data_IF_461186360576
#
_entry.id   IF_461186360576
#
_cell.length_a   1.000
_cell.length_b   1.000
_cell.length_c   1.000
_cell.angle_alpha   90.00
_cell.angle_beta   90.00
_cell.angle_gamma   90.00
#
_symmetry.space_group_name_H-M   'P 1'
#
loop_
_entity.id
_entity.type
_entity.pdbx_description
1 polymer ?
#
# COMPACT_ATOMS: atom_id res chain seq x y z
N UNK A 1 10.05 -10.75 58.11
CA UNK A 1 9.80 -11.35 56.78
C UNK A 1 9.04 -11.12 55.75
N UNK A 2 7.77 -9.82 55.78
CA UNK A 2 7.25 -9.66 54.85
C UNK A 2 7.98 -8.26 53.76
N UNK A 3 8.89 -7.75 54.38
CA UNK A 3 9.82 -6.42 54.01
C UNK A 3 10.50 -6.83 52.37
N UNK A 4 11.21 -7.89 52.73
CA UNK A 4 12.12 -8.17 51.17
C UNK A 4 11.77 -8.92 50.53
N UNK A 5 10.31 -9.49 50.82
CA UNK A 5 9.25 -9.81 49.20
C UNK A 5 9.20 -8.55 49.01
N UNK A 6 8.65 -7.55 49.40
CA UNK A 6 8.24 -7.01 48.52
C UNK A 6 9.04 -5.71 47.54
N UNK A 7 10.35 -5.88 48.11
CA UNK A 7 11.48 -5.40 47.38
C UNK A 7 11.45 -6.31 46.07
N UNK A 8 11.96 -7.63 46.44
CA UNK A 8 11.76 -8.66 45.17
C UNK A 8 11.17 -8.79 44.41
N UNK A 9 9.93 -8.47 44.28
CA UNK A 9 8.43 -8.37 44.07
C UNK A 9 8.94 -7.03 42.53
N UNK A 10 8.96 -6.17 43.65
CA UNK A 10 9.37 -4.42 42.58
C UNK A 10 11.03 -4.08 41.38
N UNK A 11 11.26 -5.25 42.17
CA UNK A 11 12.93 -5.58 41.47
C UNK A 11 12.64 -6.63 40.11
N UNK A 12 12.15 -7.43 40.48
CA UNK A 12 11.11 -8.40 39.50
C UNK A 12 10.59 -7.77 38.52
N UNK A 13 9.35 -7.03 38.88
CA UNK A 13 8.28 -5.85 37.98
C UNK A 13 9.17 -5.20 37.18
N UNK A 14 10.53 -4.35 37.90
CA UNK A 14 11.05 -3.65 36.84
C UNK A 14 12.23 -4.11 35.89
N UNK A 15 12.57 -5.61 36.28
CA UNK A 15 13.44 -6.24 35.01
C UNK A 15 12.33 -6.64 34.13
N UNK A 16 11.20 -7.10 34.57
CA UNK A 16 10.18 -7.57 33.78
C UNK A 16 10.02 -5.81 32.57
N UNK A 17 9.65 -4.76 32.81
CA UNK A 17 9.26 -3.97 32.11
C UNK A 17 10.90 -3.67 31.30
N UNK A 18 11.24 -3.41 31.42
CA UNK A 18 12.52 -3.37 30.93
C UNK A 18 12.55 -4.34 30.35
N UNK A 19 12.53 -5.56 30.14
CA UNK A 19 12.42 -6.37 29.29
C UNK A 19 11.32 -6.16 28.25
N UNK A 20 9.96 -6.15 28.68
CA UNK A 20 9.54 -5.67 27.56
C UNK A 20 9.50 -4.44 26.92
N UNK A 21 10.37 -3.63 27.29
CA UNK A 21 10.80 -2.85 26.29
C UNK A 21 11.84 -2.88 25.73
N UNK A 22 12.68 -4.20 25.61
CA UNK A 22 13.85 -4.51 25.23
C UNK A 22 13.17 -5.01 23.64
N UNK A 23 11.90 -5.72 23.70
CA UNK A 23 11.18 -6.55 22.56
C UNK A 23 10.68 -5.22 22.08
N UNK A 24 10.65 -4.34 21.80
CA UNK A 24 9.66 -3.01 21.05
C UNK A 24 10.55 -2.92 20.04
N UNK A 25 12.03 -3.54 19.63
CA UNK A 25 13.03 -3.46 18.94
C UNK A 25 12.15 -4.17 17.35
N UNK A 26 11.36 -2.25 16.47
CA UNK A 26 11.08 -2.51 15.26
C UNK A 26 11.06 -3.68 14.50
N UNK A 27 10.74 -4.62 14.26
CA UNK A 27 11.51 -5.83 13.57
C UNK A 27 11.14 -5.73 12.18
N UNK A 28 10.99 -4.55 10.95
CA UNK A 28 11.06 -3.78 10.05
C UNK A 28 11.75 -5.63 9.14
N UNK A 29 11.68 -6.26 8.39
CA UNK A 29 11.87 -7.39 7.98
C UNK A 29 12.92 -6.76 6.98
N UNK A 30 14.31 -7.51 6.82
CA UNK A 30 14.82 -6.58 5.26
C UNK A 30 14.26 -6.41 4.25
N UNK A 31 13.73 -7.62 3.76
CA UNK A 31 12.25 -7.09 2.71
C UNK A 31 11.46 -6.32 2.65
N UNK A 32 11.01 -6.09 3.80
CA UNK A 32 10.17 -4.62 4.18
C UNK A 32 10.63 -3.26 4.02
N UNK A 33 12.00 -3.70 4.29
CA UNK A 33 12.74 -2.41 3.91
C UNK A 33 12.85 -1.99 2.49
N UNK A 34 13.30 -3.01 1.92
CA UNK A 34 13.84 -2.86 0.25
C UNK A 34 12.28 -2.23 -0.31
N UNK A 35 11.52 -3.24 -0.21
CA UNK A 35 9.80 -2.63 -0.59
C UNK A 35 9.26 -1.55 0.04
N UNK A 36 9.53 -1.07 0.93
CA UNK A 36 9.24 0.63 1.10
C UNK A 36 10.40 1.82 0.48
N UNK A 37 11.95 1.42 0.13
CA UNK A 37 12.26 1.66 -0.77
C UNK A 37 11.87 2.00 -1.71
N UNK A 38 11.89 0.82 -2.57
CA UNK A 38 11.20 1.19 -3.80
C UNK A 38 9.63 1.40 -4.00
N UNK A 39 9.23 1.39 -3.01
CA UNK A 39 8.12 1.67 -2.96
C UNK A 39 7.46 3.84 -3.38
N UNK A 40 8.60 4.29 -2.41
CA UNK A 40 8.88 5.53 -2.57
C UNK A 40 9.69 5.73 -3.60
N UNK A 41 10.64 5.11 -4.31
CA UNK A 41 11.35 5.30 -5.82
C UNK A 41 10.41 5.41 -6.35
N UNK A 42 8.75 4.34 -6.40
CA UNK A 42 8.00 4.53 -7.66
C UNK A 42 6.97 5.63 -7.50
N UNK A 43 6.44 6.36 -5.81
CA UNK A 43 5.97 7.18 -6.05
C UNK A 43 6.79 8.40 -6.49
N UNK A 44 7.97 8.46 -6.59
CA UNK A 44 8.39 9.45 -6.95
C UNK A 44 8.62 10.05 -8.87
N UNK A 45 8.63 8.30 -9.14
CA UNK A 45 8.87 8.47 -10.84
C UNK A 45 7.14 8.26 -11.21
N UNK A 46 6.47 7.74 -10.77
CA UNK A 46 4.85 8.27 -10.57
C UNK A 46 4.46 9.85 -10.68
N UNK A 47 4.96 10.94 -9.73
CA UNK A 47 4.87 12.06 -9.44
C UNK A 47 5.68 13.04 -10.68
N UNK A 48 6.21 12.11 -11.06
CA UNK A 48 6.91 12.92 -12.05
C UNK A 48 6.71 12.14 -13.70
N UNK A 49 5.39 11.38 -13.71
CA UNK A 49 5.08 11.07 -14.92
C UNK A 49 5.80 10.08 -15.35
N UNK A 50 6.82 9.47 -14.89
CA UNK A 50 7.44 8.62 -15.29
C UNK A 50 7.01 6.92 -15.00
N UNK A 51 6.13 6.62 -15.51
CA UNK A 51 5.03 5.68 -15.28
C UNK A 51 5.95 4.62 -15.70
N UNK A 52 6.57 4.23 -16.49
CA UNK A 52 7.27 3.12 -16.84
C UNK A 52 7.93 3.05 -15.88
N UNK A 53 8.95 3.95 -15.12
CA UNK A 53 9.90 3.64 -13.94
C UNK A 53 9.17 3.46 -12.97
N UNK A 54 7.99 3.72 -12.41
CA UNK A 54 6.77 3.42 -11.57
C UNK A 54 6.82 2.35 -11.45
N UNK A 55 6.06 1.71 -12.53
CA UNK A 55 5.56 0.36 -12.91
C UNK A 55 6.98 -1.05 -12.81
N UNK A 56 8.31 -0.44 -12.81
CA UNK A 56 9.38 -0.89 -12.53
C UNK A 56 9.50 -1.30 -10.95
N UNK A 57 9.19 -0.36 -10.45
CA UNK A 57 9.72 -0.07 -8.82
C UNK A 57 8.79 -0.80 -7.91
N UNK A 58 6.78 -0.29 -8.54
CA UNK A 58 6.39 -0.92 -7.55
C UNK A 58 6.36 -2.78 -7.91
N UNK A 59 6.43 -3.15 -8.76
CA UNK A 59 6.83 -4.46 -9.18
C UNK A 59 7.88 -5.03 -8.35
N UNK A 60 8.90 -4.43 -8.12
CA UNK A 60 9.91 -4.55 -7.07
C UNK A 60 9.52 -4.74 -5.79
N UNK A 61 8.75 -3.56 -5.47
CA UNK A 61 7.97 -3.23 -3.97
C UNK A 61 7.14 -4.84 -3.71
N UNK A 62 6.03 -5.11 -4.43
CA UNK A 62 4.86 -6.35 -4.75
C UNK A 62 5.97 -7.31 -4.45
N UNK A 63 6.91 -7.63 -5.16
CA UNK A 63 8.21 -8.65 -5.02
C UNK A 63 8.60 -9.54 -3.64
N UNK A 64 8.87 -7.68 -2.60
CA UNK A 64 9.74 -7.94 -1.73
C UNK A 64 8.79 -8.27 -0.69
N UNK A 65 7.27 -7.40 -0.65
CA UNK A 65 6.38 -7.70 0.22
C UNK A 65 4.68 -7.91 -0.27
N UNK A 66 4.93 -8.87 -0.82
CA UNK A 66 3.27 -9.36 -1.62
C UNK A 66 2.00 -9.16 -0.89
N UNK A 67 2.34 -9.48 0.49
CA UNK A 67 1.21 -9.91 1.52
C UNK A 67 1.06 -8.53 2.39
N UNK A 68 2.11 -7.79 2.47
CA UNK A 68 2.19 -6.64 3.50
C UNK A 68 1.81 -5.11 2.91
N UNK A 69 2.17 -4.52 3.98
CA UNK A 69 1.45 -2.78 3.63
C UNK A 69 1.67 -2.30 2.06
N UNK A 70 3.37 -2.48 2.22
CA UNK A 70 3.77 -1.87 0.68
C UNK A 70 3.86 -2.72 -0.50
N UNK A 71 3.19 -4.11 -0.51
CA UNK A 71 3.37 -4.78 -1.78
C UNK A 71 1.81 -4.37 -2.14
N UNK A 72 0.79 -4.44 -0.89
CA UNK A 72 -0.71 -3.93 -1.06
C UNK A 72 -1.02 -2.39 -1.82
N UNK A 73 -0.10 -1.55 -1.50
CA UNK A 73 -0.17 -0.29 -1.95
C UNK A 73 0.13 -0.24 -3.63
N UNK A 74 1.54 -1.16 -3.43
CA UNK A 74 2.07 -1.15 -4.75
C UNK A 74 1.34 -1.77 -5.87
N UNK A 75 0.31 -2.78 -5.65
CA UNK A 75 -0.28 -3.49 -6.75
C UNK A 75 -1.63 -2.32 -6.83
N UNK A 76 -2.05 -1.35 -6.04
CA UNK A 76 -3.35 -0.46 -6.53
C UNK A 76 -2.32 1.15 -7.52
N UNK A 77 -0.88 1.17 -7.00
CA UNK A 77 -0.61 2.07 -7.86
C UNK A 77 0.09 1.31 -9.07
N UNK A 78 -0.01 -0.01 -9.56
CA UNK A 78 0.07 -0.54 -10.44
C UNK A 78 -0.27 -0.08 -11.16
N UNK A 79 -2.27 -0.73 -11.11
CA UNK A 79 -2.99 -0.34 -11.79
C UNK A 79 -3.16 1.07 -12.17
N UNK A 80 -2.94 1.75 -11.24
CA UNK A 80 -3.10 3.65 -11.59
C UNK A 80 -1.96 3.53 -12.36
N UNK A 81 -0.62 3.11 -12.69
CA UNK A 81 0.75 2.95 -13.69
C UNK A 81 0.23 2.81 -15.17
N UNK A 82 -0.11 1.16 -15.29
CA UNK A 82 -0.72 1.25 -16.37
C UNK A 82 -1.69 1.70 -16.86
N UNK A 83 -2.96 2.64 -16.32
CA UNK A 83 -3.84 3.95 -16.42
C UNK A 83 -3.45 4.68 -17.10
N UNK A 84 -2.48 5.17 -16.26
CA UNK A 84 -1.20 6.51 -17.18
C UNK A 84 -0.69 6.19 -18.48
N UNK A 85 0.20 4.87 -18.13
CA UNK A 85 0.44 4.36 -19.53
C UNK A 85 -0.58 4.40 -20.44
N UNK A 86 -1.28 3.75 -20.55
CA UNK A 86 -2.45 3.86 -21.43
C UNK A 86 -3.10 4.76 -21.94
N UNK A 87 -3.39 5.90 -20.89
CA UNK A 87 -4.30 7.32 -21.55
C UNK A 87 -2.90 7.78 -22.08
N UNK A 88 -1.46 8.01 -21.71
CA UNK A 88 -1.04 9.26 -22.18
C UNK A 88 -0.31 8.20 -23.74
N UNK A 89 -0.53 7.09 -23.84
CA UNK A 89 -0.41 6.36 -25.46
C UNK A 89 -2.11 6.37 -26.31
N UNK A 90 -2.97 7.16 -25.77
CA UNK A 90 -4.07 7.16 -26.47
C UNK A 90 -4.85 5.80 -26.48
N UNK A 91 -4.58 4.80 -25.77
CA UNK A 91 -5.30 3.30 -25.55
C UNK A 91 -6.55 3.60 -24.46
N UNK A 92 -7.95 3.90 -24.88
CA UNK A 92 -8.87 3.74 -23.96
C UNK A 92 -9.35 2.30 -23.47
N UNK A 93 -8.58 1.40 -24.16
CA UNK A 93 -8.91 -0.15 -24.11
C UNK A 93 -7.98 -0.50 -22.81
N UNK A 94 -6.64 0.34 -22.71
CA UNK A 94 -5.58 -0.26 -22.03
C UNK A 94 -6.26 0.74 -20.75
N UNK A 95 -6.97 1.93 -20.34
CA UNK A 95 -7.24 2.51 -19.46
C UNK A 95 -8.53 1.41 -18.97
N UNK A 96 -9.41 0.96 -19.56
CA UNK A 96 -10.48 -0.22 -19.07
C UNK A 96 -9.57 -1.24 -18.44
N UNK A 97 -8.80 -2.08 -19.10
CA UNK A 97 -8.02 -3.07 -18.50
C UNK A 97 -7.61 -2.79 -17.34
N UNK A 98 -6.49 -1.31 -17.17
CA UNK A 98 -6.19 -0.91 -15.95
C UNK A 98 -7.63 -1.05 -14.35
N UNK A 99 -8.89 -0.71 -15.03
CA UNK A 99 -10.22 -0.38 -14.17
C UNK A 99 -10.29 -2.27 -13.64
N UNK A 100 -10.14 -2.83 -14.64
CA UNK A 100 -10.47 -4.60 -14.43
C UNK A 100 -9.33 -5.07 -13.35
N UNK A 101 -7.93 -4.54 -13.34
CA UNK A 101 -7.08 -4.72 -12.57
C UNK A 101 -7.38 -4.72 -11.66
N UNK A 102 -7.80 -3.13 -11.13
CA UNK A 102 -7.98 -2.74 -10.08
C UNK A 102 -9.11 -3.31 -9.04
N UNK A 103 -10.12 -3.56 -10.03
CA UNK A 103 -11.30 -4.45 -9.68
C UNK A 103 -10.60 -6.00 -9.13
N UNK A 104 -9.84 -6.65 -9.54
CA UNK A 104 -9.45 -7.53 -9.11
C UNK A 104 -8.61 -7.62 -7.77
N UNK A 105 -8.58 -6.65 -7.36
CA UNK A 105 -7.27 -6.11 -5.67
C UNK A 105 -8.26 -7.33 -5.05
N UNK A 106 -9.89 -7.24 -4.61
CA UNK A 106 -9.99 -7.32 -3.63
C UNK A 106 -10.23 -9.00 -3.61
N UNK A 107 -10.01 -9.61 -4.90
CA UNK A 107 -9.73 -11.10 -4.90
C UNK A 107 -7.87 -12.05 -4.70
N UNK A 108 -7.16 -10.81 -5.15
CA UNK A 108 -5.90 -10.81 -4.62
C UNK A 108 -5.55 -10.96 -2.93
N UNK A 109 -6.75 -9.89 -1.86
CA UNK A 109 -6.42 -9.64 -1.05
C UNK A 109 -7.53 -9.92 0.18
N UNK A 110 -7.58 -11.05 0.31
CA UNK A 110 -8.88 -11.70 1.32
C UNK A 110 -9.23 -10.79 2.41
N UNK A 111 -8.35 -9.68 2.81
CA UNK A 111 -8.85 -8.62 3.62
C UNK A 111 -8.20 -7.35 3.12
N UNK A 112 -8.96 -6.77 2.08
CA UNK A 112 -7.96 -5.60 1.41
C UNK A 112 -8.79 -4.30 2.34
N UNK A 113 -7.33 -3.67 2.83
CA UNK A 113 -6.98 -2.63 3.84
C UNK A 113 -7.41 -1.16 3.20
N UNK A 114 -7.11 -0.99 1.91
CA UNK A 114 -7.14 -0.05 1.11
C UNK A 114 -8.45 0.38 0.18
N UNK A 115 -9.42 -0.33 0.44
CA UNK A 115 -10.71 -0.10 -0.44
C UNK A 115 -11.21 1.19 -1.00
N UNK A 116 -11.21 2.41 0.17
CA UNK A 116 -11.45 3.21 0.00
C UNK A 116 -10.43 3.87 -1.76
N UNK A 117 -9.31 3.60 -1.47
CA UNK A 117 -8.46 4.04 -2.27
C UNK A 117 -8.50 3.38 -3.71
N UNK A 118 -9.04 1.61 -3.52
CA UNK A 118 -8.92 1.72 -4.79
C UNK A 118 -10.29 1.81 -5.61
N UNK A 119 -11.64 2.58 -4.85
CA UNK A 119 -12.40 3.25 -5.57
C UNK A 119 -11.92 4.67 -5.72
N UNK A 120 -11.31 5.41 -5.08
CA UNK A 120 -10.85 6.49 -5.83
C UNK A 120 -10.02 6.31 -7.14
N UNK A 121 -8.82 5.39 -6.92
CA UNK A 121 -8.24 5.14 -8.27
C UNK A 121 -9.34 4.63 -9.50
N UNK A 122 -10.06 4.08 -9.34
CA UNK A 122 -11.21 3.44 -10.44
C UNK A 122 -11.95 4.53 -10.91
N UNK A 123 -12.06 6.01 -9.47
CA UNK A 123 -12.67 7.22 -10.37
C UNK A 123 -11.93 7.65 -10.47
N UNK A 124 -10.60 8.30 -11.06
CA UNK A 124 -9.49 8.94 -11.46
C UNK A 124 -9.85 7.94 -12.90
N UNK A 125 -9.69 6.90 -12.91
CA UNK A 125 -9.37 5.95 -14.32
C UNK A 125 -10.95 6.30 -15.23
N UNK A 126 -12.21 6.75 -14.47
CA UNK A 126 -13.47 7.29 -15.35
C UNK A 126 -13.16 8.41 -15.90
N UNK A 127 -12.58 9.19 -15.35
CA UNK A 127 -12.20 10.93 -15.03
C UNK A 127 -11.08 11.03 -16.58
N UNK A 128 -9.81 10.44 -16.41
CA UNK A 128 -9.20 9.98 -17.77
C UNK A 128 -9.80 9.93 -18.72
N UNK A 129 -10.98 8.83 -18.95
CA UNK A 129 -11.15 8.16 -20.08
C UNK A 129 -12.72 9.46 -20.67
N UNK A 130 -12.84 10.18 -19.76
CA UNK A 130 -14.12 11.53 -19.78
C UNK A 130 -15.07 10.66 -19.51
N UNK A 131 -15.34 10.12 -18.54
CA UNK A 131 -16.60 9.02 -18.42
C UNK A 131 -17.25 9.79 -16.84
N UNK A 132 -17.41 11.50 -17.03
CA UNK A 132 -17.54 11.82 -15.32
C UNK A 132 -18.70 11.49 -14.76
N UNK A 133 -19.62 11.20 -15.34
CA UNK A 133 -21.13 10.19 -14.56
C UNK A 133 -21.08 9.03 -13.68
N UNK A 134 -19.94 8.25 -14.03
CA UNK A 134 -19.21 7.27 -13.54
C UNK A 134 -18.66 7.78 -13.00
N UNK A 135 -17.57 8.73 -12.68
CA UNK A 135 -16.20 9.04 -11.65
C UNK A 135 -17.14 9.78 -10.62
N UNK A 136 -18.11 10.58 -11.23
CA UNK A 136 -19.21 10.86 -10.03
C UNK A 136 -20.07 9.93 -9.20
N UNK A 137 -20.67 8.70 -9.76
CA UNK A 137 -20.96 7.87 -8.84
C UNK A 137 -19.97 7.19 -8.42
N UNK A 138 -18.62 6.96 -8.26
CA UNK A 138 -17.60 6.57 -7.91
C UNK A 138 -17.28 7.35 -6.49
N UNK A 139 -17.12 8.64 -6.40
CA UNK A 139 -17.18 9.15 -5.62
C UNK A 139 -18.25 9.75 -4.32
N UNK A 140 -19.34 10.41 -5.26
CA UNK A 140 -20.24 10.15 -4.09
C UNK A 140 -20.52 9.19 -3.39
N UNK A 141 -20.08 7.65 -3.77
CA UNK A 141 -19.90 6.42 -2.58
C UNK A 141 -18.84 6.63 -1.68
N UNK A 142 -17.91 7.34 -1.63
CA UNK A 142 -16.65 7.29 -1.04
C UNK A 142 -16.54 8.63 -0.11
N UNK A 143 -17.33 10.05 -0.24
CA UNK A 143 -17.84 11.19 0.77
C UNK A 143 -19.14 11.39 1.05
#
# INVERSE_FOLDING_TARGET
MRWSANIFVKKLLLVLSTLLLSFSVEKGSTKEKLAQSYFYSGLINFKQGNYIGAVNDFTKTYSYDKKGYYGELAYLYLGMSYAYISYYTGNKDGVFSAIGYLNMYPYYYKLPTYTSLQKEFIGECYLLLGLYDRAKDVFMDLY
#
